data_IF_043620737174
#
_entry.id   IF_043620737174
#
_cell.length_a   1.000
_cell.length_b   1.000
_cell.length_c   1.000
_cell.angle_alpha   90.00
_cell.angle_beta   90.00
_cell.angle_gamma   90.00
#
_symmetry.space_group_name_H-M   'P 1'
#
loop_
_entity.id
_entity.type
_entity.pdbx_description
1 polymer ?
#
# COMPACT_ATOMS: atom_id res chain seq x y z
N UNK A 1 35.25 -45.53 0.68
CA UNK A 1 34.83 -46.58 0.19
C UNK A 1 34.17 -47.37 1.01
N UNK A 2 32.76 -48.23 0.25
CA UNK A 2 32.20 -47.56 -1.38
C UNK A 2 30.81 -47.59 -1.23
N UNK A 3 30.21 -47.18 -2.03
CA UNK A 3 29.90 -47.01 -3.76
C UNK A 3 28.80 -46.66 -4.02
N UNK A 4 28.63 -45.15 -4.50
CA UNK A 4 28.28 -44.96 -5.76
C UNK A 4 27.21 -45.90 -6.75
N UNK A 5 26.36 -45.69 -7.30
CA UNK A 5 25.95 -45.68 -8.51
C UNK A 5 25.13 -44.76 -9.17
N UNK A 6 25.85 -43.75 -10.11
CA UNK A 6 25.24 -42.81 -11.27
C UNK A 6 24.42 -44.09 -12.50
N UNK A 7 23.44 -43.72 -13.14
CA UNK A 7 23.63 -44.15 -14.36
C UNK A 7 22.87 -43.07 -15.14
N UNK A 8 23.28 -42.84 -16.44
CA UNK A 8 22.75 -41.94 -17.37
C UNK A 8 22.72 -41.91 -18.87
N UNK A 9 21.90 -41.34 -19.56
CA UNK A 9 21.46 -40.88 -20.78
C UNK A 9 21.16 -42.30 -21.51
N UNK A 10 20.38 -41.66 -22.49
CA UNK A 10 20.31 -41.80 -23.87
C UNK A 10 19.32 -41.06 -24.85
N UNK A 11 19.94 -40.30 -25.45
CA UNK A 11 19.69 -39.29 -26.74
C UNK A 11 19.22 -40.70 -27.83
N UNK A 12 18.14 -40.04 -28.51
CA UNK A 12 18.09 -41.29 -29.68
C UNK A 12 18.35 -40.03 -30.93
N UNK A 13 18.83 -39.81 -31.93
CA UNK A 13 18.69 -39.20 -33.05
C UNK A 13 18.63 -40.65 -33.96
N UNK A 14 17.42 -39.92 -35.20
CA UNK A 14 17.35 -41.22 -36.29
C UNK A 14 17.27 -40.29 -37.66
N UNK A 15 18.53 -40.32 -38.70
CA UNK A 15 18.46 -39.83 -40.08
C UNK A 15 18.23 -40.38 -41.13
N UNK A 16 17.95 -39.99 -42.39
CA UNK A 16 17.72 -40.41 -43.25
C UNK A 16 16.66 -40.51 -44.41
N UNK A 17 16.68 -39.90 -45.60
CA UNK A 17 16.07 -40.85 -46.60
C UNK A 17 15.76 -39.13 -47.77
N UNK A 18 17.09 -39.62 -48.93
CA UNK A 18 16.88 -38.84 -50.02
C UNK A 18 15.75 -39.16 -51.00
N UNK A 19 14.94 -38.71 -51.59
CA UNK A 19 14.53 -39.37 -53.01
C UNK A 19 14.10 -38.17 -53.79
N UNK A 20 14.15 -38.84 -55.12
CA UNK A 20 14.51 -37.59 -55.94
C UNK A 20 13.29 -37.64 -57.04
N UNK A 21 12.58 -36.26 -57.21
CA UNK A 21 11.72 -35.50 -58.60
C UNK A 21 10.87 -36.23 -58.69
N UNK A 22 9.70 -35.25 -58.80
CA UNK A 22 8.53 -35.10 -60.15
C UNK A 22 8.15 -33.96 -60.20
N UNK A 23 8.68 -33.35 -61.30
CA UNK A 23 7.90 -31.99 -62.03
C UNK A 23 6.46 -32.57 -62.27
N UNK A 24 5.61 -31.56 -61.97
CA UNK A 24 4.00 -31.51 -61.97
C UNK A 24 3.78 -30.30 -61.66
N UNK A 25 3.56 -29.31 -62.78
CA UNK A 25 2.41 -27.93 -62.85
C UNK A 25 1.33 -28.40 -62.46
N UNK A 26 0.97 -27.45 -61.46
CA UNK A 26 -0.78 -27.42 -61.56
C UNK A 26 -0.79 -25.89 -60.85
N UNK A 27 -1.87 -25.46 -61.80
CA UNK A 27 -1.95 -23.88 -62.16
C UNK A 27 -2.18 -23.18 -60.44
N UNK A 28 -1.56 -21.96 -60.16
CA UNK A 28 -2.79 -21.25 -59.08
C UNK A 28 -3.60 -20.55 -58.95
N UNK A 29 -5.02 -21.22 -58.78
CA UNK A 29 -6.01 -20.41 -58.70
C UNK A 29 -5.67 -19.47 -57.62
N UNK A 30 -5.94 -18.39 -58.07
CA UNK A 30 -6.08 -17.49 -56.99
C UNK A 30 -7.57 -17.50 -56.16
N UNK A 31 -7.82 -17.99 -55.37
CA UNK A 31 -8.40 -17.79 -54.16
C UNK A 31 -8.28 -16.34 -53.37
N UNK A 32 -9.31 -15.58 -54.22
CA UNK A 32 -9.21 -14.17 -53.26
C UNK A 32 -9.87 -14.48 -51.82
N UNK A 33 -9.70 -14.65 -50.80
CA UNK A 33 -10.23 -14.86 -49.31
C UNK A 33 -10.32 -13.41 -48.99
N UNK A 34 -11.54 -13.00 -49.35
CA UNK A 34 -11.44 -11.90 -48.55
C UNK A 34 -11.92 -11.80 -47.15
N UNK A 35 -10.72 -11.33 -46.55
CA UNK A 35 -10.60 -11.00 -45.62
C UNK A 35 -11.54 -9.89 -44.90
N UNK A 36 -12.38 -10.66 -43.75
CA UNK A 36 -13.41 -9.28 -43.42
C UNK A 36 -12.85 -8.15 -42.44
N UNK A 37 -13.23 -6.80 -42.75
CA UNK A 37 -12.81 -6.60 -42.24
C UNK A 37 -12.63 -6.10 -41.08
N UNK A 38 -11.24 -5.99 -40.39
CA UNK A 38 -10.51 -5.81 -39.07
C UNK A 38 -11.21 -4.69 -38.53
N UNK A 39 -12.39 -4.67 -37.72
CA UNK A 39 -12.98 -3.21 -37.53
C UNK A 39 -12.35 -3.12 -35.99
N UNK A 40 -11.19 -2.40 -36.10
CA UNK A 40 -10.16 -1.80 -35.71
C UNK A 40 -11.24 -0.39 -34.92
N UNK A 41 -12.13 -1.04 -33.89
CA UNK A 41 -12.27 0.14 -32.90
C UNK A 41 -11.70 1.00 -32.54
N UNK A 42 -11.84 2.04 -32.95
CA UNK A 42 -11.18 3.87 -32.51
C UNK A 42 -11.07 3.69 -31.43
N UNK A 43 -9.92 3.27 -30.69
CA UNK A 43 -9.53 3.56 -29.13
C UNK A 43 -9.49 5.13 -29.34
N UNK A 44 -10.60 5.28 -29.07
CA UNK A 44 -10.62 6.55 -28.38
C UNK A 44 -9.57 7.33 -27.87
N UNK A 45 -9.61 8.29 -28.13
CA UNK A 45 -8.05 9.03 -27.63
C UNK A 45 -8.61 9.07 -25.55
N UNK A 46 -7.70 8.60 -24.58
CA UNK A 46 -7.91 8.40 -23.63
C UNK A 46 -8.45 9.66 -22.65
N UNK A 47 -9.37 9.25 -22.15
CA UNK A 47 -10.11 10.15 -21.51
C UNK A 47 -9.45 11.07 -20.58
N UNK A 48 -9.25 12.21 -20.70
CA UNK A 48 -8.74 13.57 -20.00
C UNK A 48 -9.15 14.28 -19.34
N UNK A 49 -9.04 14.45 -18.14
CA UNK A 49 -9.14 15.13 -16.95
C UNK A 49 -8.50 16.56 -16.95
N UNK A 50 -9.29 17.18 -16.63
CA UNK A 50 -8.87 19.09 -16.84
C UNK A 50 -8.33 19.92 -15.38
N UNK A 51 -8.54 18.87 -14.14
CA UNK A 51 -8.21 19.38 -13.07
C UNK A 51 -8.50 17.74 -11.72
N UNK A 52 -7.99 17.63 -11.15
CA UNK A 52 -7.89 16.52 -9.99
C UNK A 52 -9.30 16.42 -9.81
N UNK A 53 -9.87 15.65 -9.94
CA UNK A 53 -11.49 15.16 -9.43
C UNK A 53 -11.47 14.35 -8.22
N UNK A 54 -12.51 14.62 -7.24
CA UNK A 54 -12.92 14.27 -6.20
C UNK A 54 -14.01 13.26 -6.30
N UNK A 55 -14.38 11.96 -5.82
CA UNK A 55 -14.99 11.18 -5.85
C UNK A 55 -15.51 10.10 -4.32
N UNK A 56 -16.50 10.63 -3.93
CA UNK A 56 -16.64 9.68 -2.81
C UNK A 56 -16.80 8.14 -2.63
N UNK A 57 -16.14 7.53 -1.82
CA UNK A 57 -17.07 5.80 -1.99
C UNK A 57 -16.98 5.66 -0.69
N UNK A 58 -18.56 4.87 -0.44
CA UNK A 58 -18.72 4.38 0.97
C UNK A 58 -18.43 3.26 0.70
N UNK A 59 -17.42 2.54 1.97
CA UNK A 59 -16.82 1.05 1.79
C UNK A 59 -17.65 0.01 2.63
N UNK A 60 -17.79 -0.94 2.26
CA UNK A 60 -18.35 -2.35 3.85
C UNK A 60 -17.40 -2.42 4.72
N UNK A 61 -17.98 -2.70 6.04
CA UNK A 61 -17.55 -2.85 7.15
C UNK A 61 -17.96 -4.12 8.29
N UNK A 62 -17.09 -4.54 9.22
CA UNK A 62 -17.87 -5.81 9.38
C UNK A 62 -19.33 -5.35 10.27
N UNK A 63 -20.01 -5.60 10.49
CA UNK A 63 -21.18 -5.12 11.15
C UNK A 63 -21.96 -3.97 10.76
N UNK A 64 -22.58 -3.21 10.86
CA UNK A 64 -22.97 -1.84 10.62
C UNK A 64 -22.51 -0.74 10.31
N UNK A 65 -22.50 -0.40 9.03
CA UNK A 65 -21.62 0.82 8.61
C UNK A 65 -21.98 1.90 9.01
N UNK A 66 -21.20 2.65 9.21
CA UNK A 66 -21.49 4.20 9.70
C UNK A 66 -21.58 4.83 8.11
N UNK A 67 -22.15 5.51 7.46
CA UNK A 67 -21.73 6.38 6.34
C UNK A 67 -20.92 7.75 6.50
N UNK A 68 -21.09 7.78 7.69
CA UNK A 68 -20.32 9.02 8.50
C UNK A 68 -19.25 9.00 8.22
N UNK A 69 -18.24 7.78 8.68
CA UNK A 69 -17.05 7.54 8.69
C UNK A 69 -16.34 6.42 8.37
N UNK A 70 -17.12 5.43 7.51
CA UNK A 70 -17.07 4.65 6.39
C UNK A 70 -16.86 4.74 4.85
N UNK A 71 -16.36 5.68 5.01
CA UNK A 71 -16.02 6.52 3.59
C UNK A 71 -14.53 6.73 3.25
N UNK A 72 -14.53 6.82 1.72
CA UNK A 72 -13.19 7.34 1.41
C UNK A 72 -12.94 7.73 -0.01
N UNK A 73 -11.88 9.26 0.58
CA UNK A 73 -12.42 10.07 -1.18
C UNK A 73 -11.26 9.93 -2.09
N UNK A 74 -11.77 9.60 -3.20
CA UNK A 74 -10.60 9.08 -4.30
C UNK A 74 -10.23 10.15 -4.70
N UNK A 75 -9.16 10.90 -5.04
CA UNK A 75 -8.62 12.03 -5.86
C UNK A 75 -7.63 11.14 -6.68
N UNK A 76 -8.63 11.62 -8.53
CA UNK A 76 -7.86 11.06 -9.41
C UNK A 76 -7.06 11.97 -9.87
N UNK A 77 -5.96 12.61 -10.41
CA UNK A 77 -4.92 13.63 -11.10
C UNK A 77 -5.38 14.02 -12.51
N UNK A 78 -5.28 15.15 -12.93
CA UNK A 78 -5.85 15.87 -14.23
C UNK A 78 -4.63 15.50 -14.73
N UNK A 79 -5.00 15.42 -16.43
CA UNK A 79 -4.34 14.75 -17.30
C UNK A 79 -4.88 13.53 -18.13
N UNK A 80 -4.20 12.75 -18.42
CA UNK A 80 -4.67 11.39 -19.73
C UNK A 80 -4.63 9.91 -18.51
N UNK A 81 -5.62 10.08 -18.53
CA UNK A 81 -6.21 8.58 -17.79
C UNK A 81 -6.00 7.48 -18.58
N UNK A 82 -4.69 7.14 -18.80
CA UNK A 82 -4.86 5.93 -20.15
C UNK A 82 -4.92 4.65 -18.71
N UNK A 83 -5.35 3.91 -19.33
CA UNK A 83 -5.56 2.58 -18.64
C UNK A 83 -4.35 1.97 -17.99
N UNK A 84 -4.20 1.23 -16.40
CA UNK A 84 -2.72 0.94 -15.92
C UNK A 84 -1.62 2.11 -15.90
N UNK A 85 -1.81 3.09 -15.44
CA UNK A 85 -0.74 4.28 -15.58
C UNK A 85 -0.68 5.11 -14.47
N UNK A 86 -2.07 5.22 -13.66
CA UNK A 86 -1.58 6.13 -12.34
C UNK A 86 -1.45 5.59 -11.36
N UNK A 87 -0.20 5.71 -10.56
CA UNK A 87 -0.27 4.84 -9.72
C UNK A 87 -0.71 5.66 -8.64
N UNK A 88 -1.31 4.46 -7.56
CA UNK A 88 -1.82 4.56 -6.24
C UNK A 88 -1.40 5.29 -4.91
N UNK A 89 -1.85 5.61 -4.16
CA UNK A 89 -1.65 5.97 -2.37
C UNK A 89 -2.91 5.87 -2.06
N UNK A 90 -2.77 4.93 -0.96
CA UNK A 90 -3.89 5.15 -0.55
C UNK A 90 -3.30 5.65 1.01
N UNK A 91 -4.02 6.67 1.87
CA UNK A 91 -3.66 7.22 2.47
C UNK A 91 -4.36 7.17 3.88
N UNK A 92 -3.79 7.04 5.01
CA UNK A 92 -4.42 6.84 6.68
C UNK A 92 -4.16 7.82 7.51
N UNK A 93 -5.48 8.52 7.56
CA UNK A 93 -4.60 9.91 8.95
C UNK A 93 -4.10 9.49 10.27
N UNK A 94 -3.68 10.71 10.75
CA UNK A 94 -3.31 9.85 12.53
C UNK A 94 -4.94 10.89 13.48
N UNK A 95 -4.05 11.33 14.45
CA UNK A 95 -5.04 11.60 15.22
C UNK A 95 -5.28 10.88 16.66
N UNK A 96 -4.48 10.12 16.94
CA UNK A 96 -4.32 9.42 18.06
C UNK A 96 -5.16 8.26 18.48
N UNK A 97 -6.12 7.75 17.03
CA UNK A 97 -6.97 7.03 17.08
C UNK A 97 -8.36 7.73 17.78
N UNK A 98 -8.47 9.07 17.95
CA UNK A 98 -9.71 9.36 18.39
C UNK A 98 -10.33 10.69 17.83
N UNK A 99 -11.19 10.37 17.65
CA UNK A 99 -12.33 11.48 17.31
C UNK A 99 -11.78 12.69 16.82
N UNK A 100 -11.30 13.29 17.14
CA UNK A 100 -11.08 14.87 16.98
C UNK A 100 -10.41 15.01 15.72
N UNK A 101 -9.78 14.53 15.00
CA UNK A 101 -9.35 14.57 13.51
C UNK A 101 -9.34 13.43 12.44
N UNK A 102 -9.69 14.07 11.59
CA UNK A 102 -10.65 13.03 10.53
C UNK A 102 -9.93 13.01 9.14
N UNK A 103 -10.03 12.42 8.42
CA UNK A 103 -9.66 11.87 6.56
C UNK A 103 -9.64 13.60 6.48
N UNK A 104 -10.25 14.56 6.53
CA UNK A 104 -10.22 15.64 5.62
C UNK A 104 -8.90 16.50 6.44
N UNK A 105 -8.39 16.36 7.62
CA UNK A 105 -6.77 16.89 7.66
C UNK A 105 -5.98 16.04 6.97
N UNK A 106 -6.24 15.18 5.85
CA UNK A 106 -5.33 14.96 4.76
C UNK A 106 -5.82 15.28 3.02
N UNK A 107 -6.66 16.63 2.97
CA UNK A 107 -7.18 16.67 2.09
C UNK A 107 -6.01 17.72 1.08
N UNK A 108 -5.20 18.42 1.78
CA UNK A 108 -4.27 19.18 1.51
C UNK A 108 -3.15 18.43 1.01
N UNK A 109 -2.74 17.02 1.78
CA UNK A 109 -1.93 15.72 1.31
C UNK A 109 -2.52 15.16 0.08
N UNK A 110 -3.59 15.10 -0.09
CA UNK A 110 -4.16 13.65 -1.19
C UNK A 110 -4.26 14.88 -2.42
N UNK A 111 -4.47 16.22 -2.48
CA UNK A 111 -4.37 16.91 -3.69
C UNK A 111 -3.05 17.28 -4.13
N UNK A 112 -1.82 17.49 -3.05
CA UNK A 112 -0.85 17.46 -3.25
C UNK A 112 -0.16 16.08 -3.97
N UNK A 113 -0.47 15.38 -3.51
CA UNK A 113 -0.19 13.85 -4.47
C UNK A 113 -0.53 13.54 -5.61
N UNK A 114 -2.06 14.20 -5.81
CA UNK A 114 -2.99 14.18 -6.87
C UNK A 114 -2.24 14.86 -8.31
N UNK A 115 -2.08 16.06 -7.62
CA UNK A 115 -1.48 17.22 -8.47
C UNK A 115 0.15 16.85 -9.27
N UNK A 116 0.63 15.71 -8.53
CA UNK A 116 1.92 15.34 -8.98
C UNK A 116 1.44 13.45 -9.97
N UNK A 117 0.27 13.42 -9.99
CA UNK A 117 0.04 12.48 -11.07
C UNK A 117 -0.13 11.16 -10.21
N UNK A 118 -0.34 11.57 -9.05
CA UNK A 118 -0.60 9.95 -8.10
C UNK A 118 -2.53 9.62 -8.36
N UNK A 119 -3.17 8.82 -8.32
CA UNK A 119 -4.56 8.37 -7.67
C UNK A 119 -4.11 8.28 -6.26
N UNK A 120 -5.18 9.18 -5.12
CA UNK A 120 -4.90 8.89 -3.53
C UNK A 120 -6.66 8.74 -3.28
N UNK A 121 -6.32 7.46 -2.49
CA UNK A 121 -7.47 6.96 -1.67
C UNK A 121 -7.32 6.95 -0.06
N UNK A 122 -7.80 8.17 0.26
CA UNK A 122 -7.98 8.92 1.83
C UNK A 122 -9.12 8.61 2.56
N UNK A 123 -8.83 7.39 3.21
CA UNK A 123 -9.89 6.41 3.70
C UNK A 123 -9.88 7.44 5.47
N UNK A 124 -11.58 7.58 5.86
CA UNK A 124 -11.97 7.90 6.76
C UNK A 124 -12.35 6.56 7.58
N UNK A 125 -11.90 6.23 8.88
CA UNK A 125 -12.69 4.92 9.97
C UNK A 125 -12.90 5.28 11.30
N UNK A 126 -13.88 4.44 12.12
CA UNK A 126 -14.31 5.07 13.06
C UNK A 126 -12.85 4.91 14.57
N UNK A 127 -13.56 5.81 15.39
CA UNK A 127 -12.24 6.18 16.36
C UNK A 127 -12.81 5.90 17.34
N UNK A 128 -11.81 6.19 18.62
CA UNK A 128 -12.49 6.32 20.23
C UNK A 128 -12.85 7.54 20.23
N UNK A 129 -14.37 7.70 21.01
CA UNK A 129 -15.44 8.84 21.11
C UNK A 129 -16.20 8.40 19.89
N UNK A 130 -15.95 7.65 18.93
CA UNK A 130 -17.17 8.00 17.90
C UNK A 130 -17.31 6.09 17.42
N UNK A 131 -17.24 5.73 18.14
CA UNK A 131 -17.38 4.33 18.29
C UNK A 131 -16.25 2.85 17.47
N UNK A 132 -15.32 3.58 17.52
CA UNK A 132 -14.11 2.68 17.17
C UNK A 132 -13.31 2.40 18.38
N UNK A 133 -11.83 2.52 18.16
CA UNK A 133 -11.21 1.63 19.34
C UNK A 133 -10.49 -0.12 18.82
N UNK A 134 -10.36 -0.80 19.48
CA UNK A 134 -10.50 -2.29 19.26
C UNK A 134 -11.67 -2.46 19.49
N UNK A 135 -12.14 -3.55 18.50
CA UNK A 135 -11.30 -3.89 17.37
C UNK A 135 -12.14 -3.05 16.18
N UNK A 136 -13.48 -2.30 16.37
CA UNK A 136 -13.45 -1.35 15.15
C UNK A 136 -12.76 -0.83 13.90
N UNK A 137 -12.11 -0.05 15.06
CA UNK A 137 -11.01 0.74 13.97
C UNK A 137 -10.03 -0.27 13.22
N UNK A 138 -9.47 -0.85 13.43
CA UNK A 138 -8.62 -1.61 12.55
C UNK A 138 -9.73 -2.93 11.73
N UNK A 139 -10.92 -3.13 11.88
CA UNK A 139 -12.12 -3.96 11.17
C UNK A 139 -12.01 -2.81 10.07
N UNK A 140 -12.38 -1.61 10.26
CA UNK A 140 -12.95 -0.24 9.61
C UNK A 140 -11.53 -0.16 8.80
N UNK A 141 -10.57 -0.25 9.01
CA UNK A 141 -8.98 0.18 7.91
C UNK A 141 -8.38 -0.96 7.22
N UNK A 142 -8.97 -2.39 7.63
CA UNK A 142 -8.64 -3.50 6.79
C UNK A 142 -9.94 -3.48 5.82
N UNK A 143 -10.98 -3.15 5.85
CA UNK A 143 -12.13 -2.83 5.09
C UNK A 143 -11.79 -2.13 3.70
N UNK A 144 -11.42 -0.65 4.35
CA UNK A 144 -11.04 0.11 3.73
C UNK A 144 -9.79 -0.11 2.81
N UNK A 145 -9.19 -0.86 3.11
CA UNK A 145 -8.10 -1.35 2.34
C UNK A 145 -8.68 -2.30 1.52
N UNK A 146 -9.23 -2.99 1.89
CA UNK A 146 -9.90 -3.98 0.66
C UNK A 146 -10.91 -3.79 0.07
N UNK A 147 -11.34 -2.49 0.03
CA UNK A 147 -12.36 -2.07 -1.00
C UNK A 147 -11.55 -1.67 -2.21
N UNK A 148 -10.59 -1.37 -1.74
CA UNK A 148 -9.15 -0.66 -3.09
C UNK A 148 -9.12 -2.08 -4.41
N UNK A 149 -9.59 -3.18 -4.28
CA UNK A 149 -9.81 -3.97 -5.29
C UNK A 149 -11.48 -3.53 -5.85
N UNK A 150 -12.51 -2.81 -5.66
CA UNK A 150 -13.77 -2.21 -6.35
C UNK A 150 -13.18 -1.08 -6.95
N UNK A 151 -12.19 -0.36 -6.02
CA UNK A 151 -11.85 0.59 -6.78
C UNK A 151 -11.12 0.72 -8.01
N UNK A 152 -10.08 -0.07 -7.80
CA UNK A 152 -9.56 -0.53 -9.16
C UNK A 152 -10.47 -0.43 -10.51
N UNK A 153 -11.30 -1.93 -10.18
CA UNK A 153 -12.48 -2.01 -10.92
C UNK A 153 -13.25 -1.06 -12.04
N UNK A 154 -13.71 0.18 -10.98
CA UNK A 154 -14.01 0.81 -11.74
C UNK A 154 -13.34 2.07 -12.05
N UNK A 155 -11.80 2.44 -11.97
CA UNK A 155 -11.67 3.33 -12.61
C UNK A 155 -10.52 2.17 -13.10
N UNK A 156 -10.06 1.64 -14.40
CA UNK A 156 -8.94 1.08 -14.70
C UNK A 156 -7.73 2.03 -15.48
N UNK A 157 -7.76 2.78 -15.04
CA UNK A 157 -6.36 3.94 -15.44
C UNK A 157 -5.78 3.88 -14.08
N UNK A 158 -5.82 3.56 -12.87
CA UNK A 158 -5.48 3.14 -11.70
C UNK A 158 -4.49 1.75 -11.62
N UNK A 159 -3.27 1.89 -11.57
CA UNK A 159 -2.35 0.66 -11.32
C UNK A 159 -2.30 0.46 -9.77
N UNK A 160 -2.72 -1.04 -9.94
CA UNK A 160 -2.50 -1.74 -8.24
C UNK A 160 -0.91 -2.53 -8.59
N UNK A 161 -0.07 -2.23 -9.30
CA UNK A 161 1.05 -3.24 -9.49
C UNK A 161 1.99 -3.09 -8.09
N UNK A 162 1.69 -1.69 -7.43
CA UNK A 162 3.07 -0.57 -6.64
C UNK A 162 2.06 -0.14 -5.78
N UNK A 163 1.52 -0.91 -4.92
CA UNK A 163 0.35 -0.50 -3.94
C UNK A 163 1.24 0.05 -2.66
N UNK A 164 0.81 1.41 -2.44
CA UNK A 164 1.83 2.17 -1.52
C UNK A 164 0.32 2.43 -0.29
N UNK A 165 0.86 2.32 0.42
CA UNK A 165 -0.18 2.46 1.99
C UNK A 165 0.71 3.98 2.59
N UNK A 166 0.31 5.17 2.84
CA UNK A 166 0.79 6.27 3.62
C UNK A 166 -0.10 6.38 5.22
N UNK A 167 0.96 6.45 5.65
CA UNK A 167 -0.09 6.66 7.43
C UNK A 167 0.90 8.01 7.92
N UNK A 168 0.24 8.46 8.47
CA UNK A 168 0.96 9.11 9.67
C UNK A 168 0.45 9.13 11.36
N UNK A 169 1.34 8.95 11.98
CA UNK A 169 1.07 8.64 13.83
C UNK A 169 0.44 7.91 13.74
N UNK A 170 -1.05 7.80 14.52
CA UNK A 170 -1.62 6.42 14.46
C UNK A 170 -1.98 5.48 12.92
N UNK A 171 -2.53 7.19 12.06
CA UNK A 171 -2.89 6.27 10.98
C UNK A 171 -1.61 5.05 10.10
N UNK A 172 -0.16 6.10 10.19
CA UNK A 172 1.54 5.21 10.05
C UNK A 172 1.96 3.92 11.03
N UNK A 173 0.77 3.33 12.06
CA UNK A 173 1.12 2.22 12.78
C UNK A 173 -0.03 1.33 11.96
N UNK A 174 -1.45 2.03 11.49
CA UNK A 174 -2.37 1.25 10.80
C UNK A 174 -1.93 0.81 9.57
N UNK A 175 -1.19 1.96 8.82
CA UNK A 175 -0.55 1.49 7.68
C UNK A 175 0.66 0.17 7.60
N UNK A 176 1.48 0.23 7.98
CA UNK A 176 2.53 -0.50 8.97
C UNK A 176 1.54 -2.12 9.13
N UNK A 177 0.54 -2.07 9.94
CA UNK A 177 0.02 -3.11 10.27
C UNK A 177 -1.17 -3.67 8.89
N UNK A 178 -1.32 -2.91 8.10
CA UNK A 178 -1.92 -2.72 7.15
C UNK A 178 -1.44 -3.56 6.16
N UNK A 179 0.08 -3.55 6.04
CA UNK A 179 1.21 -4.34 4.61
C UNK A 179 1.02 -6.00 5.44
N UNK A 180 1.00 -6.07 6.82
CA UNK A 180 1.27 -7.17 7.33
C UNK A 180 -0.09 -8.28 7.43
N UNK A 181 -1.12 -7.92 6.78
CA UNK A 181 -2.36 -8.28 7.53
C UNK A 181 -2.22 -9.68 6.80
N UNK A 182 -2.05 -10.34 5.75
CA UNK A 182 -1.33 -11.53 4.90
C UNK A 182 -1.02 -12.57 5.63
N UNK A 183 -0.22 -12.18 6.82
CA UNK A 183 0.40 -13.06 8.05
C UNK A 183 -0.23 -13.65 9.09
N UNK A 184 -1.67 -12.68 9.16
CA UNK A 184 -2.37 -13.07 10.04
C UNK A 184 -3.06 -14.33 10.14
N UNK A 185 -3.17 -14.85 11.32
CA UNK A 185 -3.86 -16.26 11.42
C UNK A 185 -5.78 -15.87 11.03
N UNK A 186 -6.66 -16.62 10.55
CA UNK A 186 -7.47 -16.81 9.40
C UNK A 186 -8.55 -16.13 11.04
N UNK A 187 -8.45 -16.49 11.94
CA UNK A 187 -9.48 -15.42 13.25
C UNK A 187 -9.00 -14.07 13.50
N UNK A 188 -8.03 -13.69 12.79
CA UNK A 188 -7.21 -12.53 13.44
C UNK A 188 -8.02 -11.29 13.08
N UNK A 189 -8.14 -10.04 13.40
CA UNK A 189 -9.10 -8.90 12.93
C UNK A 189 -7.81 -8.40 11.32
N UNK A 190 -9.03 -8.32 10.41
CA UNK A 190 -8.39 -7.59 9.43
C UNK A 190 -7.67 -9.01 8.34
N UNK A 191 -7.15 -10.22 8.81
CA UNK A 191 -7.07 -11.48 8.73
C UNK A 191 -7.88 -11.49 6.82
N UNK A 192 -7.18 -12.35 5.86
CA UNK A 192 -7.06 -12.84 4.38
C UNK A 192 -7.54 -11.32 3.79
N UNK A 193 -6.36 -10.50 3.43
CA UNK A 193 -6.85 -9.20 3.06
C UNK A 193 -6.64 -9.51 1.10
N UNK A 194 -8.04 -8.41 0.64
CA UNK A 194 -8.65 -8.48 -0.67
C UNK A 194 -7.30 -7.68 -1.44
N UNK A 195 -6.57 -6.67 -0.85
CA UNK A 195 -5.60 -5.88 -0.99
C UNK A 195 -4.55 -6.01 0.05
N UNK A 196 -3.56 -6.17 -0.76
CA UNK A 196 -2.15 -6.21 -0.07
C UNK A 196 -1.25 -5.26 -0.32
N UNK A 197 -1.02 -4.18 0.31
CA UNK A 197 0.38 -2.78 0.30
C UNK A 197 1.70 -3.64 -0.25
N UNK A 198 2.22 -3.21 -0.92
CA UNK A 198 3.84 -3.62 -1.49
C UNK A 198 4.50 -2.91 -0.93
N UNK A 199 4.55 -1.68 -0.47
CA UNK A 199 5.22 -0.98 0.24
C UNK A 199 4.60 -0.08 1.25
N UNK A 200 5.11 0.76 2.37
CA UNK A 200 4.79 1.23 3.02
C UNK A 200 5.39 2.61 3.55
N UNK A 201 4.97 4.05 3.52
CA UNK A 201 5.39 5.08 3.85
C UNK A 201 5.07 5.29 5.67
N UNK A 202 5.79 5.47 6.85
CA UNK A 202 5.22 5.45 7.45
C UNK A 202 5.81 7.06 8.05
N UNK A 203 4.85 8.34 7.87
CA UNK A 203 5.32 9.20 8.98
C UNK A 203 5.05 9.45 10.27
N UNK A 204 6.01 9.78 11.36
CA UNK A 204 6.25 9.76 13.10
C UNK A 204 5.40 8.25 13.45
N UNK A 205 5.03 7.28 12.91
CA UNK A 205 4.42 5.96 13.49
C UNK A 205 5.06 5.55 14.59
N UNK A 206 3.77 5.03 15.79
CA UNK A 206 4.07 4.59 17.20
C UNK A 206 4.72 3.10 16.26
N UNK A 207 5.50 2.71 15.84
CA UNK A 207 5.86 1.32 15.21
C UNK A 207 6.09 0.27 16.10
N UNK A 208 6.05 0.66 17.25
CA UNK A 208 6.33 -0.15 18.45
C UNK A 208 5.49 0.15 19.75
N UNK A 209 4.27 -0.15 19.43
CA UNK A 209 2.98 -0.13 20.19
C UNK A 209 3.09 -0.32 21.77
N UNK A 210 3.69 -1.14 21.72
CA UNK A 210 4.31 -1.63 23.57
C UNK A 210 5.21 -0.87 24.43
N UNK A 211 5.90 -0.27 23.01
CA UNK A 211 7.19 0.60 23.88
C UNK A 211 6.30 2.52 24.19
N UNK A 212 5.55 2.33 23.17
CA UNK A 212 5.16 3.41 22.83
C UNK A 212 4.27 3.84 24.23
N UNK A 213 3.90 3.00 24.72
CA UNK A 213 2.35 2.60 25.79
C UNK A 213 3.32 2.73 27.01
N UNK A 214 3.94 1.47 27.18
CA UNK A 214 5.01 2.06 28.29
C UNK A 214 5.78 2.99 28.40
N UNK A 215 5.83 4.19 27.40
CA UNK A 215 6.95 5.41 27.77
C UNK A 215 5.49 6.59 27.57
N UNK A 216 4.40 6.25 28.35
CA UNK A 216 3.24 7.25 28.48
C UNK A 216 2.38 7.49 27.10
N UNK A 217 2.38 6.77 26.55
CA UNK A 217 1.04 6.93 25.22
C UNK A 217 0.03 6.58 25.70
N UNK A 218 -0.98 6.84 26.76
CA UNK A 218 -2.26 6.40 27.23
C UNK A 218 -3.31 6.18 25.99
N UNK A 219 -2.65 6.67 24.53
CA UNK A 219 -3.86 6.96 23.39
C UNK A 219 -3.81 5.34 23.31
N UNK A 220 -2.84 4.84 23.03
CA UNK A 220 -2.76 3.52 23.07
C UNK A 220 -3.57 2.63 23.69
N UNK A 221 -3.18 2.77 25.11
CA UNK A 221 -3.66 2.03 26.10
C UNK A 221 -5.60 2.10 25.93
N UNK A 222 -5.99 3.21 25.40
CA UNK A 222 -7.09 3.66 25.60
C UNK A 222 -8.34 2.82 23.90
N UNK A 223 -6.85 3.32 23.21
CA UNK A 223 -7.46 2.59 21.80
C UNK A 223 -7.39 1.03 21.66
N UNK A 224 -6.83 0.03 22.55
CA UNK A 224 -6.23 -1.28 22.39
C UNK A 224 -7.74 -1.35 23.69
N UNK A 225 -7.66 -0.64 24.19
CA UNK A 225 -8.64 -1.53 25.86
C UNK A 225 -8.34 -1.93 26.40
N UNK A 226 -7.03 -1.35 26.73
CA UNK A 226 -6.49 -2.26 28.04
C UNK A 226 -4.53 -2.30 27.98
N UNK A 227 -3.62 -2.19 28.96
CA UNK A 227 -2.27 -1.84 28.92
C UNK A 227 -1.63 -3.40 27.75
N UNK A 228 -0.08 -3.42 27.51
CA UNK A 228 0.48 -4.26 27.43
C UNK A 228 0.03 -5.71 27.87
N UNK A 229 0.18 -5.46 29.22
CA UNK A 229 0.29 -6.41 30.16
C UNK A 229 -1.61 -7.33 30.27
N UNK A 230 -2.64 -6.12 30.07
CA UNK A 230 -3.76 -6.74 30.03
C UNK A 230 -4.33 -7.11 29.32
N UNK A 231 -3.40 -7.03 27.82
CA UNK A 231 -4.68 -7.14 26.35
C UNK A 231 -3.45 -7.65 25.34
N UNK A 232 -2.31 -8.10 26.06
CA UNK A 232 -1.14 -8.59 25.54
C UNK A 232 -1.05 -9.06 24.04
N UNK A 233 -2.43 -10.19 23.90
CA UNK A 233 -3.18 -10.78 22.61
C UNK A 233 -3.43 -10.02 21.99
N UNK A 234 -3.80 -8.77 22.27
CA UNK A 234 -4.45 -7.75 21.26
C UNK A 234 -3.41 -6.56 20.25
N UNK A 235 -2.41 -6.57 21.47
CA UNK A 235 -1.15 -5.94 21.00
C UNK A 235 -0.32 -7.10 19.89
N UNK A 236 -0.30 -8.28 20.09
CA UNK A 236 0.51 -9.36 19.37
C UNK A 236 0.05 -9.11 17.96
N UNK A 237 -0.98 -8.29 17.42
CA UNK A 237 -1.99 -8.22 16.31
C UNK A 237 -1.40 -7.57 15.20
N UNK A 238 -1.61 -6.17 16.17
CA UNK A 238 -1.02 -5.02 15.60
C UNK A 238 -0.48 -4.25 15.57
N UNK A 239 0.79 -4.58 16.77
CA UNK A 239 1.96 -3.52 17.01
C UNK A 239 2.70 -4.12 15.76
N UNK A 240 3.15 -3.04 15.17
CA UNK A 240 4.05 -3.30 13.56
C UNK A 240 5.53 -4.12 13.93
N UNK A 241 5.59 -4.12 15.14
CA UNK A 241 7.24 -4.39 15.26
C UNK A 241 7.05 -6.00 15.92
N UNK A 242 5.93 -6.69 16.74
CA UNK A 242 5.05 -7.86 16.48
C UNK A 242 5.13 -8.54 15.61
N UNK A 243 4.82 -8.05 14.40
CA UNK A 243 3.89 -9.23 13.02
C UNK A 243 5.41 -8.21 11.83
N UNK A 244 6.08 -8.57 11.75
CA UNK A 244 7.08 -8.05 10.69
C UNK A 244 6.92 -8.74 9.91
N UNK A 245 6.43 -8.47 8.27
CA UNK A 245 6.90 -9.20 7.18
C UNK A 245 8.43 -8.44 6.98
N UNK A 246 9.19 -9.41 6.20
CA UNK A 246 10.36 -8.89 5.74
C UNK A 246 10.17 -8.61 4.55
N UNK A 247 9.56 -9.18 3.55
CA UNK A 247 8.80 -9.23 2.36
C UNK A 247 8.70 -7.91 1.80
N UNK A 248 7.26 -6.97 2.99
CA UNK A 248 6.85 -5.55 2.42
C UNK A 248 7.88 -4.53 3.16
N UNK A 249 8.17 -3.89 2.37
CA UNK A 249 9.36 -3.03 2.65
C UNK A 249 8.72 -1.43 2.98
N UNK A 250 9.48 -1.01 3.88
CA UNK A 250 8.65 0.44 5.12
C UNK A 250 9.89 1.61 4.88
N UNK A 251 9.29 2.44 4.50
CA UNK A 251 10.09 4.16 4.97
C UNK A 251 9.79 4.60 5.90
N UNK A 252 10.48 4.79 7.12
CA UNK A 252 9.37 5.28 8.16
C UNK A 252 10.38 7.05 8.15
N UNK A 253 9.42 8.05 7.98
CA UNK A 253 10.30 9.30 8.17
C UNK A 253 9.89 10.20 9.74
N UNK A 254 10.77 10.66 9.86
CA UNK A 254 10.22 11.12 11.51
C UNK A 254 11.09 12.58 11.72
N UNK A 255 10.40 13.66 12.35
CA UNK A 255 10.86 14.66 12.81
C UNK A 255 11.87 14.40 14.10
N UNK A 256 13.26 14.96 13.97
CA UNK A 256 13.78 14.91 15.35
C UNK A 256 13.51 15.64 16.48
N UNK A 257 12.54 16.21 16.61
CA UNK A 257 12.26 17.21 17.60
C UNK A 257 10.76 16.56 17.85
N UNK A 258 10.16 15.72 17.58
CA UNK A 258 8.69 14.89 17.90
C UNK A 258 8.92 14.59 19.34
N UNK A 259 7.82 15.11 19.76
CA UNK A 259 7.84 14.84 21.47
C UNK A 259 6.43 14.16 21.81
N UNK A 260 6.06 13.70 20.60
CA UNK A 260 3.92 13.51 20.40
C UNK A 260 4.33 11.69 20.30
N UNK A 261 5.28 11.59 19.50
CA UNK A 261 5.87 9.51 19.14
C UNK A 261 7.41 10.10 19.01
N UNK A 262 8.22 9.33 19.92
CA UNK A 262 9.41 9.67 20.36
C UNK A 262 9.90 9.02 19.07
N UNK A 263 11.20 9.56 18.51
CA UNK A 263 11.79 8.27 16.57
C UNK A 263 12.78 7.61 17.42
N UNK A 264 12.40 7.34 18.31
CA UNK A 264 13.02 5.80 18.66
C UNK A 264 11.91 4.84 18.76
N UNK A 265 10.89 5.02 18.52
CA UNK A 265 9.71 4.07 17.63
C UNK A 265 10.23 3.81 16.17
N UNK A 266 10.22 4.66 15.30
CA UNK A 266 10.53 4.31 14.55
C UNK A 266 12.10 3.95 13.90
N UNK A 267 13.14 3.95 15.11
CA UNK A 267 14.55 3.35 15.11
C UNK A 267 14.20 1.87 15.24
N UNK A 268 13.85 1.69 16.07
CA UNK A 268 13.62 0.02 17.10
C UNK A 268 12.54 -0.50 15.91
N UNK A 269 11.80 -0.26 15.47
CA UNK A 269 10.97 -1.00 13.94
C UNK A 269 12.14 -1.04 12.99
N UNK A 270 12.61 -0.39 12.37
CA UNK A 270 13.84 -0.47 11.42
C UNK A 270 14.85 -1.41 11.86
N UNK A 271 15.39 -1.25 12.89
CA UNK A 271 16.04 -2.13 13.70
C UNK A 271 15.85 -3.64 13.38
N UNK A 272 14.42 -3.77 14.18
CA UNK A 272 13.88 -4.95 14.07
C UNK A 272 13.67 -5.49 12.85
N UNK A 273 13.04 -4.81 11.92
CA UNK A 273 13.23 -5.61 10.45
C UNK A 273 14.53 -5.67 9.68
N UNK A 274 15.53 -4.85 10.49
CA UNK A 274 16.90 -5.39 9.48
C UNK A 274 17.52 -6.29 10.54
N UNK A 275 17.13 -6.70 11.55
CA UNK A 275 17.36 -8.24 11.94
C UNK A 275 16.72 -9.30 12.09
N UNK A 276 15.62 -9.04 10.83
CA UNK A 276 14.90 -9.75 10.31
C UNK A 276 15.42 -10.44 8.89
N UNK A 277 16.31 -9.74 8.55
CA UNK A 277 16.73 -9.59 6.99
C UNK A 277 15.63 -8.80 5.97
N UNK A 278 14.77 -7.99 6.37
CA UNK A 278 14.08 -7.87 5.55
C UNK A 278 14.35 -6.09 5.40
N UNK A 279 13.56 -5.03 4.43
CA UNK A 279 13.53 -4.18 4.22
C UNK A 279 13.15 -2.66 4.93
N UNK A 280 13.53 -2.25 5.67
CA UNK A 280 12.98 -0.73 6.63
C UNK A 280 14.23 0.00 5.88
N UNK A 281 13.94 1.21 6.23
CA UNK A 281 14.68 2.65 6.40
C UNK A 281 14.05 3.36 7.00
N UNK A 282 14.94 4.12 7.72
CA UNK A 282 14.08 5.58 8.42
C UNK A 282 15.08 6.99 7.48
N UNK A 283 13.83 8.07 7.68
CA UNK A 283 14.75 9.22 6.75
C UNK A 283 14.37 10.25 8.36
N UNK A 284 15.37 10.69 9.08
CA UNK A 284 15.23 12.07 10.10
C UNK A 284 15.31 13.01 9.26
N UNK A 285 13.98 13.71 9.71
CA UNK A 285 13.90 15.33 9.74
C UNK A 285 14.45 16.49 10.83
N UNK A 286 15.01 16.49 10.86
CA UNK A 286 16.72 17.37 12.06
C UNK A 286 15.29 18.56 12.47
N UNK A 287 14.84 19.10 11.92
CA UNK A 287 13.84 20.43 12.68
C UNK A 287 12.73 20.47 12.42
N UNK A 288 12.27 19.45 12.41
CA UNK A 288 10.83 18.49 12.29
C UNK A 288 10.32 18.18 13.03
N UNK A 289 8.66 18.47 13.94
CA UNK A 289 8.19 17.77 14.57
C UNK A 289 7.33 16.92 14.37
N UNK A 290 6.36 16.20 15.28
CA UNK A 290 5.16 15.38 14.56
C UNK A 290 4.05 15.42 13.52
N UNK A 291 3.96 16.91 13.52
CA UNK A 291 3.01 17.40 12.68
C UNK A 291 3.46 18.17 11.45
N UNK A 292 4.72 19.07 11.48
CA UNK A 292 5.21 19.50 10.72
C UNK A 292 5.47 18.70 9.32
N UNK A 293 6.18 17.41 9.38
CA UNK A 293 5.92 16.51 8.49
C UNK A 293 5.32 16.37 7.14
N UNK A 294 3.80 16.66 7.77
CA UNK A 294 2.13 16.36 7.30
C UNK A 294 1.76 17.66 6.97
N UNK A 295 2.31 18.84 7.34
CA UNK A 295 1.74 20.33 7.40
C UNK A 295 2.49 20.75 5.97
N UNK A 296 1.40 21.68 5.45
CA UNK A 296 2.21 22.44 3.59
C UNK A 296 2.83 23.64 3.83
N UNK A 297 2.93 24.05 5.15
CA UNK A 297 3.78 25.58 5.79
C UNK A 297 5.92 24.83 5.71
N UNK A 298 5.46 23.25 5.82
CA UNK A 298 6.91 23.00 6.25
C UNK A 298 7.75 23.09 5.72
N UNK A 299 9.36 23.34 5.89
CA UNK A 299 10.36 23.45 4.85
C UNK A 299 10.34 21.94 4.53
N UNK A 300 10.34 20.65 4.71
CA UNK A 300 10.22 19.57 4.76
C UNK A 300 9.21 19.10 3.71
N UNK A 301 8.01 20.21 3.30
CA UNK A 301 7.17 19.20 3.18
C UNK A 301 7.18 18.89 1.68
N UNK A 302 7.83 19.55 0.63
CA UNK A 302 8.17 19.57 -0.92
C UNK A 302 8.82 17.94 -0.76
N UNK A 303 9.88 18.11 0.09
CA UNK A 303 11.04 16.49 0.41
C UNK A 303 9.92 15.37 0.68
N UNK A 304 9.14 15.37 1.60
CA UNK A 304 7.94 14.50 2.28
C UNK A 304 6.94 14.10 0.65
N UNK A 305 6.71 15.03 0.29
CA UNK A 305 5.95 14.79 -1.24
C UNK A 305 6.50 13.77 -2.29
N UNK A 306 8.13 14.22 -2.45
CA UNK A 306 8.83 13.61 -3.41
C UNK A 306 9.11 12.08 -2.79
N UNK A 307 9.72 11.60 -1.65
CA UNK A 307 9.80 10.86 -0.81
C UNK A 307 8.75 9.73 -1.41
N UNK A 308 7.61 10.08 -0.66
CA UNK A 308 6.30 9.39 -1.36
C UNK A 308 5.85 8.82 -2.49
N UNK A 309 6.11 9.70 -3.40
CA UNK A 309 6.27 9.61 -5.40
C UNK A 309 7.25 8.66 -5.31
N UNK A 310 8.55 8.37 -5.25
CA UNK A 310 9.55 8.19 -4.89
C UNK A 310 9.58 6.83 -4.73
N UNK A 311 9.04 6.51 -3.83
CA UNK A 311 8.82 4.96 -3.00
C UNK A 311 7.55 4.45 -3.95
N UNK A 312 6.83 4.81 -4.25
CA UNK A 312 5.67 4.87 -5.32
C UNK A 312 5.91 4.36 -6.33
N UNK A 313 7.12 4.40 -7.13
CA UNK A 313 7.55 4.38 -8.63
C UNK A 313 8.94 2.93 -8.73
N UNK A 314 9.94 3.56 -7.38
CA UNK A 314 11.13 2.53 -7.42
C UNK A 314 10.87 1.06 -6.58
N UNK A 315 11.74 0.47 -7.13
CA UNK A 315 12.95 -0.77 -6.33
C UNK A 315 13.85 0.22 -5.00
N UNK A 316 13.16 -0.35 -4.08
CA UNK A 316 13.73 0.47 -2.86
C UNK A 316 15.09 0.57 -2.59
N UNK A 317 15.81 -0.53 -3.17
CA UNK A 317 17.45 -0.27 -3.22
C UNK A 317 17.81 1.07 -3.67
N UNK A 318 17.11 1.70 -5.18
CA UNK A 318 17.46 3.02 -5.70
C UNK A 318 16.78 4.19 -4.45
N UNK A 319 15.89 3.90 -3.27
CA UNK A 319 16.16 4.85 -2.37
C UNK A 319 17.25 5.50 -1.61
N UNK A 320 17.98 6.20 -2.24
CA UNK A 320 19.05 6.70 -2.15
C UNK A 320 19.17 8.55 -2.39
N UNK A 321 18.37 9.41 -1.61
CA UNK A 321 19.14 10.76 -1.35
C UNK A 321 18.22 11.58 -0.23
#
# INVERSE_FOLDING_TARGET
MPQRHRCSRTRRSARIGLGLTTVLAVGSACVSTGAAPVVVTDLGAPARLDEVTVQRFEYPTHGSPDPDQNWADLYLPAGEQRVDSIPLAVLIHGGAWQDQIGADSFDPLARKLASRGMAVYNIEYRRVGSGGGWPTTFHDVASALDHVVEVDKRFPQITTDDELVVGHSAGAQLAVWGGTRHLLDDDEVGAKPAFRPTRVVSIAGPLDMVYAATHGDERIVTAMGGTPSEVSGRYAKVDPIQNIDPGTPVVAMHGARDVTVAPENSQRYVDAVTRAGGKAKMIMFNDEDHVSLVSGDSRAYPRVLEIIRHVSAADLHETTA
#
